data_IF_426044017198
#
_entry.id   IF_426044017198
#
_cell.length_a   1.000
_cell.length_b   1.000
_cell.length_c   1.000
_cell.angle_alpha   90.00
_cell.angle_beta   90.00
_cell.angle_gamma   90.00
#
_symmetry.space_group_name_H-M   'P 1'
#
loop_
_entity.id
_entity.type
_entity.pdbx_description
1 polymer ?
#
# COMPACT_ATOMS: atom_id res chain seq x y z
N UNK A 1 14.41 11.21 2.30
CA UNK A 1 13.39 11.56 2.09
C UNK A 1 12.65 12.39 3.08
N UNK A 2 12.38 13.76 2.80
CA UNK A 2 12.17 14.78 4.08
C UNK A 2 10.59 14.18 4.63
N UNK A 3 9.95 13.94 4.04
CA UNK A 3 8.42 13.46 4.63
C UNK A 3 8.31 11.81 4.45
N UNK A 4 8.45 10.82 5.20
CA UNK A 4 8.37 9.54 4.98
C UNK A 4 6.43 9.41 4.86
N UNK A 5 5.61 10.27 5.64
CA UNK A 5 4.24 10.42 5.67
C UNK A 5 3.41 11.01 4.33
N UNK A 6 4.06 10.76 3.18
CA UNK A 6 3.48 11.85 1.75
C UNK A 6 4.20 10.39 1.51
N UNK A 7 4.62 9.27 1.31
CA UNK A 7 5.20 8.03 1.05
C UNK A 7 4.03 7.47 0.30
N UNK A 8 3.93 7.12 -1.02
CA UNK A 8 2.70 6.01 -1.43
C UNK A 8 2.62 4.57 -0.66
N UNK A 9 3.86 4.13 -0.08
CA UNK A 9 3.85 2.58 0.26
C UNK A 9 3.14 2.89 1.67
N UNK A 10 3.49 3.99 2.58
CA UNK A 10 3.04 4.14 3.61
C UNK A 10 1.56 4.68 3.82
N UNK A 11 1.33 5.18 2.76
CA UNK A 11 -0.48 5.40 2.32
C UNK A 11 -1.19 4.10 1.81
N UNK A 12 -0.56 3.57 0.80
CA UNK A 12 -1.26 2.27 0.65
C UNK A 12 -1.11 1.14 1.18
N UNK A 13 -0.07 0.36 1.55
CA UNK A 13 0.05 -0.61 2.44
C UNK A 13 -1.05 -1.15 3.92
N UNK A 14 -0.58 -0.44 4.57
CA UNK A 14 -1.14 0.16 5.92
C UNK A 14 -3.14 -0.25 5.66
N UNK A 15 -3.69 0.31 4.47
CA UNK A 15 -4.83 0.27 4.17
C UNK A 15 -5.12 -1.25 3.62
N UNK A 16 -4.71 -1.32 2.63
CA UNK A 16 -4.53 -2.80 1.83
C UNK A 16 -4.36 -3.85 2.95
N UNK A 17 -3.52 -3.53 3.82
CA UNK A 17 -3.48 -4.76 5.07
C UNK A 17 -4.52 -5.00 6.04
N UNK A 18 -5.32 -3.66 6.69
CA UNK A 18 -6.36 -3.79 6.67
C UNK A 18 -7.92 -4.31 6.35
N UNK A 19 -7.62 -3.70 4.67
CA UNK A 19 -8.85 -4.26 3.86
C UNK A 19 -8.49 -5.82 3.88
N UNK A 20 -7.62 -6.29 3.59
CA UNK A 20 -7.22 -8.00 3.71
C UNK A 20 -7.68 -8.60 4.86
N UNK A 21 -7.76 -7.76 5.84
CA UNK A 21 -7.74 -8.72 7.40
C UNK A 21 -9.07 -8.77 7.10
N UNK A 22 -9.77 -7.40 7.13
CA UNK A 22 -11.64 -7.38 6.99
C UNK A 22 -12.07 -8.70 5.71
N UNK A 23 -11.61 -8.72 4.73
CA UNK A 23 -12.48 -9.77 3.89
C UNK A 23 -11.80 -11.00 4.15
N UNK A 24 -10.93 -10.94 5.18
CA UNK A 24 -10.60 -12.61 5.84
C UNK A 24 -11.27 -13.12 6.71
N UNK A 25 -12.12 -11.84 7.54
CA UNK A 25 -12.93 -11.76 8.86
C UNK A 25 -14.31 -12.22 7.92
N UNK A 26 -14.51 -11.28 7.27
CA UNK A 26 -15.93 -11.60 6.28
C UNK A 26 -16.08 -13.26 5.50
N UNK A 27 -15.09 -14.36 5.81
CA UNK A 27 -15.17 -15.50 5.09
C UNK A 27 -14.94 -15.36 3.88
N UNK A 28 -14.00 -14.51 3.14
CA UNK A 28 -13.51 -14.00 1.76
C UNK A 28 -12.31 -15.69 1.75
N UNK A 29 -12.93 -16.22 0.54
CA UNK A 29 -12.12 -16.96 0.34
C UNK A 29 -11.02 -17.05 -0.50
N UNK A 30 -9.74 -17.51 -0.24
CA UNK A 30 -8.41 -17.08 -0.16
C UNK A 30 -7.82 -18.96 -0.37
N UNK A 31 -7.09 -18.71 -1.45
CA UNK A 31 -6.39 -20.16 -1.40
C UNK A 31 -5.13 -20.43 -1.07
N UNK A 32 -4.98 -20.32 0.29
CA UNK A 32 -3.60 -20.79 0.74
C UNK A 32 -2.62 -21.89 0.22
N UNK A 33 -1.78 -21.08 -0.21
CA UNK A 33 -0.58 -22.28 -0.97
C UNK A 33 0.22 -21.90 -2.26
N UNK A 34 -0.16 -20.41 -2.38
CA UNK A 34 1.16 -19.63 -2.57
C UNK A 34 1.69 -18.46 -2.41
N UNK A 35 2.94 -18.36 -1.45
CA UNK A 35 3.31 -17.41 -0.97
C UNK A 35 3.56 -16.45 -2.36
N UNK A 36 2.72 -15.17 -2.22
CA UNK A 36 2.98 -13.96 -3.34
C UNK A 36 3.79 -13.53 -2.82
N UNK A 37 5.37 -13.53 -3.18
CA UNK A 37 6.16 -11.99 -2.64
C UNK A 37 6.18 -11.13 -3.57
N UNK A 38 6.26 -9.78 -3.16
CA UNK A 38 6.59 -8.84 -4.37
C UNK A 38 7.99 -8.22 -3.45
N UNK A 39 8.86 -7.81 -4.68
CA UNK A 39 10.22 -7.33 -4.02
C UNK A 39 10.38 -5.85 -4.48
N UNK A 40 10.31 -4.64 -3.98
CA UNK A 40 10.73 -3.59 -4.33
C UNK A 40 12.08 -3.37 -4.37
N UNK A 41 13.05 -2.96 -5.30
CA UNK A 41 14.19 -2.52 -5.19
C UNK A 41 14.50 -1.27 -4.95
N UNK A 42 15.33 -0.42 -3.92
CA UNK A 42 15.11 0.72 -3.49
C UNK A 42 16.59 1.68 -3.71
N UNK A 43 17.66 1.33 -3.68
CA UNK A 43 18.56 1.97 -3.83
C UNK A 43 19.63 0.68 -3.80
N UNK A 44 20.88 1.40 -4.43
CA UNK A 44 22.09 0.54 -4.71
C UNK A 44 22.64 -0.16 -3.25
N UNK A 45 23.54 -0.72 -3.25
CA UNK A 45 24.38 -0.57 -2.24
C UNK A 45 25.88 -0.97 -2.73
N UNK A 46 26.22 0.12 -2.03
CA UNK A 46 27.69 0.90 -3.04
C UNK A 46 28.80 0.68 -1.98
N UNK A 47 29.53 0.02 -2.04
CA UNK A 47 31.65 0.64 -1.96
C UNK A 47 32.28 0.91 -2.17
N UNK A 48 33.05 1.40 -1.75
CA UNK A 48 34.30 2.84 -2.43
C UNK A 48 33.77 2.72 -4.38
N UNK A 49 32.59 3.45 -3.86
CA UNK A 49 31.70 4.16 -5.08
C UNK A 49 31.13 3.23 -6.07
N UNK A 50 31.49 2.20 -6.12
CA UNK A 50 30.97 0.73 -6.91
C UNK A 50 29.70 0.27 -6.25
N UNK A 51 28.48 -0.09 -7.36
CA UNK A 51 27.49 -0.95 -7.05
C UNK A 51 27.94 -2.38 -6.46
N UNK A 52 27.32 -2.79 -5.38
CA UNK A 52 27.67 -4.47 -5.28
C UNK A 52 26.71 -5.00 -4.88
N UNK A 53 25.36 -4.14 -4.61
CA UNK A 53 24.62 -5.09 -4.60
C UNK A 53 22.96 -4.16 -4.33
N UNK A 54 21.89 -4.68 -4.41
CA UNK A 54 20.48 -3.83 -4.17
C UNK A 54 19.80 -4.14 -3.05
N UNK A 55 19.15 -3.00 -2.13
CA UNK A 55 18.87 -2.86 -0.95
C UNK A 55 17.04 -2.91 -1.59
N UNK A 56 16.34 -3.45 -1.08
CA UNK A 56 14.81 -4.48 -1.06
C UNK A 56 14.35 -4.20 -0.06
N UNK A 57 13.13 -4.05 -0.72
CA UNK A 57 12.01 -4.21 0.41
C UNK A 57 10.85 -5.17 -0.10
N UNK A 58 10.84 -6.43 0.58
CA UNK A 58 10.47 -7.52 0.34
C UNK A 58 8.74 -7.46 1.00
N UNK A 59 7.85 -7.64 0.03
CA UNK A 59 6.65 -7.33 0.68
C UNK A 59 5.86 -9.11 0.38
N UNK A 60 5.21 -9.82 1.23
CA UNK A 60 4.81 -10.95 1.32
C UNK A 60 3.24 -10.96 2.38
N UNK A 61 2.09 -11.81 1.87
CA UNK A 61 0.83 -12.48 2.12
C UNK A 61 1.45 -13.97 2.92
N UNK A 62 0.70 -14.14 4.54
CA UNK A 62 1.00 -14.79 5.33
C UNK A 62 0.23 -14.94 6.36
N UNK A 63 -0.73 -16.26 6.47
CA UNK A 63 -1.54 -16.37 7.83
C UNK A 63 -2.51 -15.18 7.74
N UNK A 64 -2.73 -14.52 6.74
CA UNK A 64 -3.87 -13.63 6.77
C UNK A 64 -3.44 -12.27 7.13
N UNK A 65 -2.36 -12.07 6.83
CA UNK A 65 -1.44 -10.60 7.31
C UNK A 65 -0.22 -10.34 5.97
N UNK A 66 -0.22 -9.17 5.86
CA UNK A 66 0.66 -8.48 5.07
C UNK A 66 2.19 -8.38 5.81
N UNK A 67 3.03 -9.05 5.72
CA UNK A 67 4.86 -8.31 6.23
C UNK A 67 4.99 -7.61 5.45
N UNK A 68 6.43 -7.00 5.50
CA UNK A 68 7.38 -6.41 5.09
C UNK A 68 8.93 -6.72 5.43
N UNK A 69 9.95 -6.75 5.07
CA UNK A 69 11.16 -6.81 5.06
C UNK A 69 12.10 -5.61 4.27
N UNK A 70 13.07 -5.09 5.24
CA UNK A 70 14.34 -4.83 4.13
C UNK A 70 15.39 -5.45 4.03
N UNK A 71 16.20 -5.87 3.30
CA UNK A 71 17.05 -6.39 2.79
C UNK A 71 17.94 -6.41 1.78
N UNK A 72 19.43 -5.97 2.57
CA UNK A 72 20.48 -6.14 1.32
C UNK A 72 21.15 -7.48 0.76
N UNK A 73 21.09 -7.66 -0.80
CA UNK A 73 20.93 -9.12 -0.84
C UNK A 73 23.02 -9.26 -1.41
N UNK A 74 23.47 -8.20 -1.15
CA UNK A 74 25.12 -8.32 -0.68
C UNK A 74 25.72 -8.61 0.20
N UNK A 75 25.50 -7.87 1.40
CA UNK A 75 25.61 -7.67 2.79
C UNK A 75 24.97 -7.82 3.59
N UNK A 76 24.76 -8.81 4.73
CA UNK A 76 24.21 -9.47 6.12
C UNK A 76 23.87 -8.60 7.04
N UNK A 77 24.86 -7.87 7.17
CA UNK A 77 25.14 -6.91 7.94
C UNK A 77 24.87 -5.43 8.10
N UNK A 78 24.43 -5.28 6.17
CA UNK A 78 23.97 -3.71 6.37
C UNK A 78 22.76 -3.46 7.40
N UNK A 79 22.99 -2.16 7.80
CA UNK A 79 22.10 -1.28 8.38
C UNK A 79 20.82 -1.49 7.61
N UNK A 80 20.29 -1.63 5.83
CA UNK A 80 18.93 -1.67 5.62
C UNK A 80 18.46 -2.76 5.67
N UNK A 81 19.13 -3.61 6.31
CA UNK A 81 18.33 -5.27 6.82
C UNK A 81 17.34 -4.57 7.75
N UNK A 82 16.23 -5.09 7.86
CA UNK A 82 15.10 -4.75 8.96
C UNK A 82 14.79 -6.31 9.38
N UNK A 83 13.89 -6.00 10.72
CA UNK A 83 13.25 -7.35 11.41
C UNK A 83 11.70 -7.51 10.17
N UNK A 84 11.18 -8.16 10.27
CA UNK A 84 10.38 -8.81 9.66
C UNK A 84 8.95 -7.63 10.55
N UNK A 85 8.42 -6.81 9.58
CA UNK A 85 7.53 -6.05 10.67
C UNK A 85 5.96 -6.20 9.97
N UNK A 86 4.86 -5.89 10.65
CA UNK A 86 3.87 -5.88 10.02
C UNK A 86 3.08 -5.12 8.98
N UNK A 87 2.37 -5.00 8.09
CA UNK A 87 2.12 -3.98 7.04
C UNK A 87 0.89 -3.33 7.71
N UNK A 88 -0.24 -3.74 8.56
CA UNK A 88 -0.58 -2.98 9.12
C UNK A 88 -0.64 -1.82 10.04
N UNK A 89 0.79 -2.03 10.25
CA UNK A 89 1.27 -0.96 11.40
C UNK A 89 1.81 0.15 10.80
N UNK A 90 1.40 1.45 10.28
CA UNK A 90 1.96 2.40 9.45
C UNK A 90 3.29 3.13 10.06
N UNK A 91 3.14 3.32 11.38
CA UNK A 91 4.55 3.61 12.00
C UNK A 91 5.86 2.54 11.86
N UNK A 92 5.52 1.48 11.90
CA UNK A 92 6.46 0.72 11.60
C UNK A 92 6.77 0.55 9.75
N UNK A 93 6.17 0.57 9.20
CA UNK A 93 6.21 0.84 7.97
C UNK A 93 6.74 2.34 7.29
N UNK A 94 6.78 3.45 8.08
CA UNK A 94 7.52 4.71 7.75
C UNK A 94 8.94 4.07 7.93
N UNK A 95 9.18 3.63 9.04
CA UNK A 95 10.58 3.71 9.19
C UNK A 95 11.64 2.81 8.54
N UNK A 96 10.95 2.16 7.10
CA UNK A 96 11.19 1.32 5.83
C UNK A 96 12.06 2.83 5.02
N UNK A 97 13.30 2.39 4.59
CA UNK A 97 14.01 3.16 3.57
C UNK A 97 13.61 3.25 2.24
N UNK A 98 12.42 3.57 1.65
CA UNK A 98 11.44 3.30 0.97
C UNK A 98 12.40 4.03 -0.22
N UNK A 99 13.11 4.80 -0.17
CA UNK A 99 13.89 5.50 -1.61
C UNK A 99 13.24 5.86 -2.17
N UNK A 100 13.33 6.20 -3.60
CA UNK A 100 12.24 6.53 -4.56
C UNK A 100 11.22 6.03 -4.82
N UNK A 101 10.42 5.40 -4.33
CA UNK A 101 9.24 4.66 -4.50
C UNK A 101 8.36 5.50 -5.19
N UNK A 102 8.68 5.38 -6.59
CA UNK A 102 7.88 6.30 -7.72
C UNK A 102 6.71 5.45 -7.98
N UNK A 103 5.70 6.60 -8.12
CA UNK A 103 4.11 6.21 -7.85
C UNK A 103 3.87 5.45 -9.48
N UNK A 104 4.91 4.92 -10.47
CA UNK A 104 4.78 4.71 -11.46
C UNK A 104 4.66 3.24 -11.96
N UNK A 105 5.37 3.11 -10.99
CA UNK A 105 6.05 1.50 -10.58
C UNK A 105 5.49 0.75 -9.30
N UNK A 106 5.19 1.81 -8.30
CA UNK A 106 4.86 1.08 -7.34
C UNK A 106 3.00 0.39 -7.47
N UNK A 107 1.96 1.34 -7.66
CA UNK A 107 0.74 0.96 -7.88
C UNK A 107 0.25 -0.11 -9.10
N UNK A 108 1.55 -0.41 -10.18
CA UNK A 108 1.48 -1.22 -10.97
C UNK A 108 2.05 -2.57 -10.65
N UNK A 109 2.74 -2.56 -9.41
CA UNK A 109 3.66 -3.56 -8.64
C UNK A 109 2.24 -4.17 -8.19
N UNK A 110 1.76 -3.08 -7.09
CA UNK A 110 0.77 -3.99 -6.25
C UNK A 110 -0.71 -4.31 -6.85
N UNK A 111 -0.20 -4.07 -7.46
CA UNK A 111 -2.48 -4.04 -8.70
C UNK A 111 -1.94 -5.58 -9.30
N UNK A 112 -0.54 -5.85 -9.39
CA UNK A 112 -0.33 -7.63 -10.05
C UNK A 112 -0.43 -8.02 -9.12
N UNK A 113 0.20 -7.86 -7.99
CA UNK A 113 -0.01 -8.35 -6.65
C UNK A 113 -1.09 -9.04 -6.38
N UNK A 114 -2.19 -7.91 -5.91
CA UNK A 114 -3.32 -7.68 -5.48
C UNK A 114 -4.13 -8.72 -6.63
N UNK A 115 -3.98 -8.76 -7.49
CA UNK A 115 -4.44 -9.85 -8.63
C UNK A 115 -4.26 -11.00 -8.87
N UNK A 116 -3.52 -11.46 -8.21
CA UNK A 116 -2.70 -12.74 -7.97
C UNK A 116 -2.93 -13.63 -6.79
N UNK A 117 -3.72 -12.71 -5.55
CA UNK A 117 -4.21 -13.21 -4.57
C UNK A 117 -5.76 -13.52 -4.97
N UNK A 118 -6.18 -13.92 -6.06
CA UNK A 118 -7.42 -14.31 -6.80
C UNK A 118 -8.68 -14.11 -5.83
N UNK A 119 -8.65 -13.06 -5.48
CA UNK A 119 -9.53 -12.41 -4.32
C UNK A 119 -11.44 -12.02 -4.96
N UNK A 120 -12.00 -12.24 -4.43
CA UNK A 120 -13.58 -11.90 -4.50
C UNK A 120 -13.64 -10.30 -4.98
N UNK A 121 -13.37 -9.65 -5.91
CA UNK A 121 -13.18 -8.51 -6.35
C UNK A 121 -14.73 -7.19 -5.71
N UNK A 122 -15.58 -7.82 -5.55
CA UNK A 122 -16.52 -6.86 -4.88
C UNK A 122 -16.42 -6.60 -3.41
N UNK A 123 -16.13 -7.81 -3.23
CA UNK A 123 -15.85 -7.81 -1.40
C UNK A 123 -14.74 -7.13 -1.12
N UNK A 124 -13.25 -7.38 -1.79
CA UNK A 124 -12.30 -6.74 -1.20
C UNK A 124 -12.74 -4.57 -1.52
N UNK A 125 -12.86 -4.20 -2.42
CA UNK A 125 -13.30 -3.46 -2.64
C UNK A 125 -14.22 -2.84 -1.57
N UNK A 126 -15.42 -3.33 -1.33
CA UNK A 126 -15.81 -3.05 0.04
C UNK A 126 -15.27 -2.82 1.20
N UNK A 127 -14.41 -3.76 1.76
CA UNK A 127 -13.42 -3.75 2.50
C UNK A 127 -12.33 -2.40 2.71
N UNK A 128 -11.93 -2.17 1.23
CA UNK A 128 -11.43 -1.14 1.27
C UNK A 128 -11.91 0.18 1.87
N UNK A 129 -12.96 0.10 1.34
CA UNK A 129 -14.40 1.74 1.26
C UNK A 129 -14.13 1.93 2.89
N UNK A 130 -14.50 0.28 3.41
CA UNK A 130 -14.99 0.54 5.01
C UNK A 130 -13.91 0.51 5.64
N UNK A 131 -12.52 0.34 5.21
CA UNK A 131 -11.19 0.67 6.17
C UNK A 131 -11.04 2.24 5.71
N UNK A 132 -11.06 3.07 4.64
CA UNK A 132 -10.96 4.06 4.75
C UNK A 132 -12.01 5.12 5.11
N UNK A 133 -13.15 4.80 5.76
CA UNK A 133 -13.94 5.30 5.99
C UNK A 133 -13.89 5.25 7.30
N UNK A 134 -13.30 3.98 8.18
CA UNK A 134 -13.29 3.84 9.52
C UNK A 134 -12.15 4.54 10.18
N UNK A 135 -11.25 4.99 9.44
CA UNK A 135 -9.66 5.26 9.80
C UNK A 135 -9.12 6.70 9.64
N UNK A 136 -10.21 6.97 8.86
CA UNK A 136 -10.32 8.68 8.88
C UNK A 136 -11.79 9.42 9.64
N UNK A 137 -11.23 10.19 10.28
CA UNK A 137 -12.54 11.53 10.42
C UNK A 137 -12.94 11.98 9.29
N UNK A 138 -14.26 11.65 9.47
CA UNK A 138 -15.25 11.80 8.39
C UNK A 138 -16.29 12.79 8.57
N UNK A 139 -16.88 13.83 8.51
CA UNK A 139 -16.34 14.76 7.50
C UNK A 139 -14.99 14.76 6.74
N UNK A 140 -14.11 14.80 5.63
CA UNK A 140 -12.89 14.97 5.66
C UNK A 140 -13.08 16.26 4.44
N UNK A 141 -12.32 17.21 5.14
CA UNK A 141 -11.98 18.44 4.37
C UNK A 141 -10.63 18.76 4.20
N UNK A 142 -10.19 18.41 2.89
CA UNK A 142 -8.65 18.20 2.40
C UNK A 142 -8.17 19.62 2.56
N UNK A 143 -6.91 19.79 3.10
CA UNK A 143 -5.77 20.79 3.37
C UNK A 143 -6.05 21.93 2.24
N UNK A 144 -7.02 21.67 0.67
CA UNK A 144 -7.12 22.88 -0.16
C UNK A 144 -8.24 23.58 -0.02
N UNK A 145 -9.43 22.93 1.15
CA UNK A 145 -10.44 23.20 1.33
C UNK A 145 -12.34 23.04 1.24
N UNK A 146 -11.88 21.59 0.36
CA UNK A 146 -12.69 20.72 -0.25
C UNK A 146 -12.92 19.80 0.64
N UNK A 147 -14.59 19.23 0.97
CA UNK A 147 -15.15 18.75 2.27
C UNK A 147 -15.70 17.18 1.24
N UNK A 148 -15.31 16.17 1.86
CA UNK A 148 -15.98 15.07 1.41
C UNK A 148 -16.44 14.47 2.51
N UNK A 149 -17.92 13.53 2.21
CA UNK A 149 -18.36 12.81 3.03
C UNK A 149 -18.03 11.84 3.74
N UNK A 150 -17.65 10.83 2.62
CA UNK A 150 -16.91 9.05 2.72
C UNK A 150 -16.27 9.25 1.94
N UNK A 151 -14.86 7.97 2.01
CA UNK A 151 -13.93 7.88 0.41
C UNK A 151 -14.83 7.32 -1.06
N UNK A 152 -16.07 7.15 -0.82
CA UNK A 152 -16.89 6.77 -2.11
C UNK A 152 -16.76 7.81 -2.63
N UNK A 153 -17.03 9.05 -1.90
CA UNK A 153 -17.48 10.54 -2.70
C UNK A 153 -16.31 11.06 -3.22
N UNK A 154 -15.18 10.71 -2.44
CA UNK A 154 -13.63 11.28 -2.64
C UNK A 154 -13.58 10.54 -3.93
N UNK A 155 -13.75 9.04 -3.50
CA UNK A 155 -12.89 8.21 -5.17
C UNK A 155 -13.53 8.71 -5.87
N UNK A 156 -14.87 9.00 -6.58
CA UNK A 156 -15.51 9.17 -7.82
C UNK A 156 -15.14 10.26 -8.12
N UNK A 157 -14.71 11.81 -7.70
CA UNK A 157 -14.31 12.68 -7.94
C UNK A 157 -13.08 12.46 -9.26
N UNK A 158 -13.53 12.86 -10.46
CA UNK A 158 -12.79 13.00 -11.59
C UNK A 158 -11.66 11.60 -11.82
N UNK A 159 -13.15 10.52 -12.38
CA UNK A 159 -12.52 9.21 -12.06
C UNK A 159 -12.43 8.77 -13.47
N UNK A 160 -11.20 8.31 -13.86
CA UNK A 160 -10.93 8.14 -15.49
C UNK A 160 -12.33 6.89 -15.71
N UNK A 161 -12.05 7.33 -17.35
CA UNK A 161 -13.16 6.24 -17.95
C UNK A 161 -12.42 5.33 -18.72
N UNK A 162 -11.09 4.73 -18.50
CA UNK A 162 -10.51 3.70 -18.99
C UNK A 162 -10.43 2.71 -17.68
N UNK A 163 -10.61 3.22 -15.99
CA UNK A 163 -11.12 2.55 -14.87
C UNK A 163 -12.17 1.68 -14.50
N UNK A 164 -12.38 0.98 -15.44
CA UNK A 164 -14.19 0.38 -15.78
C UNK A 164 -13.89 -1.04 -14.28
N UNK A 165 -15.20 -1.68 -13.98
CA UNK A 165 -15.23 -3.08 -13.63
C UNK A 165 -14.56 -3.65 -14.25
N UNK A 166 -15.22 -4.03 -15.69
CA UNK A 166 -14.57 -4.40 -16.79
C UNK A 166 -12.80 -4.66 -17.06
N UNK A 167 -12.16 -3.53 -16.62
CA UNK A 167 -11.13 -3.50 -16.52
C UNK A 167 -10.40 -3.51 -14.96
N UNK A 168 -10.67 -4.88 -14.53
CA UNK A 168 -10.48 -4.89 -13.34
C UNK A 168 -8.86 -4.81 -12.76
N UNK A 169 -8.00 -4.61 -13.70
CA UNK A 169 -6.47 -4.61 -13.34
C UNK A 169 -6.35 -3.07 -13.12
N UNK A 170 -7.09 -2.14 -14.50
CA UNK A 170 -7.23 -0.71 -14.11
C UNK A 170 -7.56 0.00 -12.94
N UNK A 171 -9.43 -0.71 -12.53
CA UNK A 171 -9.94 -0.09 -11.87
C UNK A 171 -9.09 -0.64 -9.95
N UNK A 172 -8.50 -1.79 -10.02
CA UNK A 172 -7.44 -2.00 -8.88
C UNK A 172 -6.87 -0.89 -8.50
N UNK A 173 -6.00 -0.50 -9.37
CA UNK A 173 -5.07 0.36 -9.68
C UNK A 173 -5.33 1.32 -9.17
N UNK A 174 -6.56 2.99 -9.75
CA UNK A 174 -6.93 3.33 -8.96
C UNK A 174 -7.56 3.75 -7.74
N UNK A 175 -8.36 2.42 -8.12
CA UNK A 175 -8.84 2.76 -6.26
C UNK A 175 -7.17 2.15 -5.14
N UNK A 176 -6.13 1.68 -5.39
CA UNK A 176 -5.43 2.00 -4.57
C UNK A 176 -4.72 3.66 -4.92
N UNK A 177 -4.59 3.98 -5.53
CA UNK A 177 -4.37 5.49 -5.70
C UNK A 177 -4.97 6.16 -5.07
N UNK A 178 -6.40 6.33 -5.12
CA UNK A 178 -7.35 6.83 -4.76
C UNK A 178 -7.20 6.33 -3.15
N UNK A 179 -7.34 5.35 -2.69
CA UNK A 179 -6.67 5.08 -0.85
C UNK A 179 -5.74 6.00 -0.40
N UNK A 180 -4.20 5.93 -1.06
CA UNK A 180 -3.17 6.13 -0.78
C UNK A 180 -3.35 7.92 -0.91
N UNK A 181 -4.00 8.62 -1.74
CA UNK A 181 -4.20 10.35 -1.49
C UNK A 181 -5.22 10.62 -0.46
N UNK A 182 -6.19 9.27 -0.16
CA UNK A 182 -6.99 9.68 1.04
C UNK A 182 -6.30 9.46 2.12
N UNK A 183 -5.75 8.88 2.80
CA UNK A 183 -5.00 8.86 4.06
C UNK A 183 -3.79 9.61 3.71
N UNK A 184 -3.11 10.27 2.66
CA UNK A 184 -2.19 11.12 2.61
C UNK A 184 -2.93 12.38 2.99
N UNK A 185 -4.07 12.65 2.63
CA UNK A 185 -4.90 14.14 2.72
C UNK A 185 -5.28 13.90 3.92
N UNK A 186 -5.50 12.74 4.56
CA UNK A 186 -6.10 12.62 5.99
C UNK A 186 -5.04 13.31 7.34
N UNK A 187 -3.96 12.56 6.77
CA UNK A 187 -2.64 13.16 7.62
C UNK A 187 -2.28 14.51 7.69
N UNK A 188 -2.58 14.83 6.67
CA UNK A 188 -2.46 16.61 5.70
C UNK A 188 -2.73 17.53 6.71
N UNK A 189 -4.10 16.95 7.57
CA UNK A 189 -5.04 17.79 8.37
C UNK A 189 -5.19 17.23 9.84
N UNK A 190 -4.59 15.81 9.74
CA UNK A 190 -4.72 15.20 11.55
C UNK A 190 -5.97 14.98 11.50
N UNK A 191 -6.34 14.40 10.62
CA UNK A 191 -8.00 13.39 10.33
C UNK A 191 -7.68 11.98 10.55
N UNK A 192 -6.63 11.16 10.85
CA UNK A 192 -6.54 9.87 10.69
C UNK A 192 -6.57 9.49 12.07
N UNK A 193 -7.26 8.23 12.04
CA UNK A 193 -7.66 7.56 13.33
C UNK A 193 -6.60 6.60 14.07
#
# INVERSE_FOLDING_TARGET
>A
MSKPDESHPVNAIPPLAWALELYMKAGGKFKEGRMIELVFPVEDHREKMRKKGTHEIYMWFSKGRIFLRGRCNYDKACSFNSERINGANREAVKKLEWGEARSDTFFKAIRKWVVRLDLDFVTFIRALNTVCDRRVEIPLTTKYGKTFKKFDEYRRNKWPEDATPDNRERFIEEVLVRVSFWFQSAHQVGALK
#
